data_IF_882262541971
#
_entry.id   IF_882262541971
#
_cell.length_a   1.000
_cell.length_b   1.000
_cell.length_c   1.000
_cell.angle_alpha   90.00
_cell.angle_beta   90.00
_cell.angle_gamma   90.00
#
_symmetry.space_group_name_H-M   'P 1'
#
loop_
_entity.id
_entity.type
_entity.pdbx_description
1 polymer ?
#
# COMPACT_ATOMS: atom_id res chain seq x y z
N UNK A 1 -69.52 39.67 -42.22
CA UNK A 1 -69.89 39.03 -41.45
C UNK A 1 -68.69 37.95 -41.48
N UNK A 2 -68.13 37.68 -40.10
CA UNK A 2 -67.35 36.76 -40.50
C UNK A 2 -65.81 36.86 -41.21
N UNK A 3 -63.66 36.91 -41.21
CA UNK A 3 -63.81 36.52 -40.03
C UNK A 3 -63.36 35.44 -39.77
N UNK A 4 -61.96 34.72 -39.60
CA UNK A 4 -60.53 35.18 -39.48
C UNK A 4 -59.73 33.76 -39.70
N UNK A 5 -58.46 34.47 -40.30
CA UNK A 5 -57.43 33.48 -39.85
C UNK A 5 -57.00 32.05 -39.64
N UNK A 6 -56.03 31.32 -39.57
CA UNK A 6 -55.33 30.75 -39.63
C UNK A 6 -54.68 29.44 -39.89
N UNK A 7 -53.55 29.55 -40.29
CA UNK A 7 -52.91 28.14 -40.33
C UNK A 7 -52.01 27.07 -39.56
N UNK A 8 -52.92 25.61 -39.98
CA UNK A 8 -52.76 24.63 -39.22
C UNK A 8 -51.43 23.88 -39.39
N UNK A 9 -50.57 23.73 -38.88
CA UNK A 9 -49.22 22.76 -39.04
C UNK A 9 -49.92 21.10 -38.93
N UNK A 10 -48.69 20.55 -40.02
CA UNK A 10 -49.24 18.76 -39.46
C UNK A 10 -47.69 18.46 -39.49
N UNK A 11 -47.71 17.70 -38.41
CA UNK A 11 -45.93 17.29 -38.58
C UNK A 11 -46.16 15.82 -38.89
N UNK A 12 -45.65 14.93 -38.76
CA UNK A 12 -46.06 12.97 -38.87
C UNK A 12 -45.47 12.17 -37.57
N UNK A 13 -46.16 11.39 -37.64
CA UNK A 13 -46.15 10.91 -36.22
C UNK A 13 -45.12 9.75 -35.55
N UNK A 14 -45.08 9.98 -34.25
CA UNK A 14 -43.85 9.66 -33.51
C UNK A 14 -43.66 7.90 -33.55
N UNK A 15 -42.79 7.25 -34.57
CA UNK A 15 -42.35 5.89 -33.69
C UNK A 15 -41.56 5.94 -32.94
N UNK A 16 -42.37 5.52 -31.61
CA UNK A 16 -41.39 4.94 -30.37
C UNK A 16 -39.97 4.00 -31.03
N UNK A 17 -38.96 4.37 -31.01
CA UNK A 17 -37.70 3.34 -30.55
C UNK A 17 -37.88 2.97 -29.32
N UNK A 18 -38.18 1.83 -29.02
CA UNK A 18 -37.71 0.92 -27.76
C UNK A 18 -36.11 0.93 -27.78
N UNK A 19 -35.67 2.26 -26.80
CA UNK A 19 -34.43 2.04 -26.72
C UNK A 19 -34.32 1.03 -25.48
N UNK A 20 -33.86 -0.34 -25.59
CA UNK A 20 -33.56 -0.91 -24.78
C UNK A 20 -31.69 -0.54 -23.97
N UNK A 21 -32.28 0.20 -22.66
CA UNK A 21 -31.17 0.44 -21.97
C UNK A 21 -30.10 -0.89 -21.30
N UNK A 22 -29.37 -1.29 -21.90
CA UNK A 22 -28.38 -1.23 -22.02
C UNK A 22 -27.34 -1.34 -20.56
N UNK A 23 -28.28 -1.15 -19.47
CA UNK A 23 -26.84 -0.41 -18.21
C UNK A 23 -25.82 -1.09 -18.45
N UNK A 24 -25.21 -1.12 -19.19
CA UNK A 24 -23.38 -1.25 -18.87
C UNK A 24 -22.84 -0.58 -17.85
N UNK A 25 -23.28 -0.97 -16.59
CA UNK A 25 -22.71 -0.82 -15.13
C UNK A 25 -21.54 -0.86 -15.55
N UNK A 26 -20.57 0.06 -15.79
CA UNK A 26 -19.48 0.14 -15.89
C UNK A 26 -18.54 0.56 -14.14
N UNK A 27 -18.28 -0.64 -13.66
CA UNK A 27 -18.02 -0.89 -12.58
C UNK A 27 -16.20 0.28 -12.83
N UNK A 28 -15.90 1.48 -12.05
CA UNK A 28 -15.08 2.19 -11.89
C UNK A 28 -13.78 1.46 -11.65
N UNK A 29 -13.00 1.29 -12.02
CA UNK A 29 -11.61 1.11 -12.02
C UNK A 29 -11.29 1.02 -10.81
N UNK A 30 -12.37 2.07 -9.82
CA UNK A 30 -11.51 2.84 -8.53
C UNK A 30 -12.29 2.22 -7.14
N UNK A 31 -13.09 1.54 -7.63
CA UNK A 31 -13.73 0.41 -6.39
C UNK A 31 -13.38 -0.67 -5.65
N UNK A 32 -12.56 -0.60 -4.75
CA UNK A 32 -11.64 -1.20 -3.61
C UNK A 32 -12.61 -1.04 -1.98
N UNK A 33 -12.67 -2.35 -1.50
CA UNK A 33 -12.70 -2.32 -0.21
C UNK A 33 -11.95 -2.13 0.48
N UNK A 34 -10.66 -1.86 0.01
CA UNK A 34 -9.81 -1.58 1.06
C UNK A 34 -8.80 -0.88 0.85
N UNK A 35 -7.62 -0.37 1.62
CA UNK A 35 -6.43 0.43 1.47
C UNK A 35 -6.06 0.68 2.51
N UNK A 36 -4.53 -0.44 1.62
CA UNK A 36 -3.78 -0.69 3.19
C UNK A 36 -2.21 0.03 2.68
N UNK A 37 -1.65 0.79 3.63
CA UNK A 37 -0.63 1.36 3.37
C UNK A 37 0.61 0.38 3.63
N UNK A 38 1.52 -0.09 3.18
CA UNK A 38 2.58 -0.41 3.60
C UNK A 38 4.10 -0.11 3.45
N UNK A 39 5.09 -0.40 4.31
CA UNK A 39 6.42 0.36 3.75
C UNK A 39 7.42 -1.10 3.95
N UNK A 40 8.23 -0.34 2.85
CA UNK A 40 9.45 -1.53 2.69
C UNK A 40 10.71 -0.74 3.58
N UNK A 41 11.63 -1.26 4.29
CA UNK A 41 12.57 -1.45 5.36
C UNK A 41 13.48 -2.23 5.20
N UNK A 42 14.77 -1.61 5.60
CA UNK A 42 16.24 -2.13 5.38
C UNK A 42 16.94 -1.61 5.30
N UNK A 43 18.48 -2.15 5.70
CA UNK A 43 19.63 -1.21 4.80
C UNK A 43 19.51 -1.03 3.36
N UNK A 44 20.57 -0.04 2.75
CA UNK A 44 20.50 0.11 1.37
C UNK A 44 21.49 -0.85 0.27
N UNK A 45 21.05 -1.05 -0.56
CA UNK A 45 21.63 -2.07 -1.62
C UNK A 45 20.90 -3.50 -1.01
N UNK A 46 19.87 -3.85 -0.24
CA UNK A 46 19.12 -5.09 -0.29
C UNK A 46 17.97 -5.32 -0.78
N UNK A 47 17.79 -4.72 -1.89
CA UNK A 47 16.95 -4.18 -3.25
C UNK A 47 15.27 -4.02 -3.51
N UNK A 48 15.30 -2.96 -1.92
CA UNK A 48 13.79 -2.96 -1.90
C UNK A 48 12.99 -2.14 -2.98
N UNK A 49 13.61 -1.47 -3.49
CA UNK A 49 13.22 -1.04 -4.57
C UNK A 49 13.14 -1.65 -5.97
N UNK A 50 13.98 -2.77 -6.13
CA UNK A 50 13.56 -4.06 -7.03
C UNK A 50 12.91 -4.80 -6.64
N UNK A 51 12.64 -5.17 -5.64
CA UNK A 51 11.26 -6.03 -4.68
C UNK A 51 10.18 -4.77 -4.83
N UNK A 52 9.87 -4.01 -5.03
CA UNK A 52 8.81 -3.41 -5.09
C UNK A 52 8.65 -2.98 -6.59
N UNK A 53 9.74 -2.85 -7.92
CA UNK A 53 9.38 -2.74 -8.77
C UNK A 53 9.21 -3.80 -9.57
N UNK A 54 9.74 -5.13 -8.78
CA UNK A 54 8.93 -6.55 -9.67
C UNK A 54 7.70 -6.85 -9.35
N UNK A 55 7.09 -6.28 -7.64
CA UNK A 55 5.78 -6.87 -7.61
C UNK A 55 5.06 -5.49 -8.21
N UNK A 56 5.41 -4.22 -8.80
CA UNK A 56 4.53 -3.49 -9.29
C UNK A 56 4.55 -3.44 -10.82
N UNK A 57 5.31 -3.62 -11.44
CA UNK A 57 5.50 -3.37 -12.81
C UNK A 57 6.31 -4.38 -13.48
N UNK A 58 6.40 -6.20 -12.63
CA UNK A 58 7.49 -7.00 -13.28
C UNK A 58 8.30 -6.84 -14.13
N UNK A 59 9.17 -5.71 -13.32
CA UNK A 59 10.70 -5.10 -13.57
C UNK A 59 12.02 -5.22 -12.95
N UNK A 60 13.05 -5.73 -13.43
CA UNK A 60 14.24 -5.30 -12.45
C UNK A 60 15.42 -4.21 -12.82
N UNK A 61 16.15 -4.11 -12.30
CA UNK A 61 17.18 -3.62 -13.13
C UNK A 61 18.24 -3.76 -12.25
N UNK A 62 19.98 -4.36 -12.66
CA UNK A 62 21.48 -4.56 -11.89
C UNK A 62 21.58 -3.10 -11.83
N UNK A 63 21.60 -2.44 -12.30
CA UNK A 63 21.73 -0.88 -12.02
C UNK A 63 21.08 0.15 -11.05
N UNK A 64 20.49 -0.55 -10.23
CA UNK A 64 19.61 0.03 -9.39
C UNK A 64 20.65 1.37 -8.19
N UNK A 65 20.14 2.33 -8.37
CA UNK A 65 21.08 3.31 -7.19
C UNK A 65 20.36 3.52 -6.74
N UNK A 66 21.08 3.84 -5.23
CA UNK A 66 20.32 4.15 -4.06
C UNK A 66 19.27 4.88 -4.10
N UNK A 67 18.45 4.65 -3.31
CA UNK A 67 16.90 5.39 -3.22
C UNK A 67 17.17 6.79 -2.53
N UNK A 68 17.08 7.72 -3.01
CA UNK A 68 17.18 8.97 -2.42
C UNK A 68 15.71 9.79 -2.64
N UNK A 69 15.50 9.68 -0.91
CA UNK A 69 14.02 10.50 -0.42
C UNK A 69 13.66 8.49 -0.51
N UNK A 70 12.12 8.51 -0.99
CA UNK A 70 10.72 7.69 -0.81
C UNK A 70 10.40 7.18 -2.32
N UNK A 71 10.25 6.09 -2.83
CA UNK A 71 9.52 5.77 -3.87
C UNK A 71 8.19 5.26 -3.47
N UNK A 72 6.83 5.60 -4.64
CA UNK A 72 5.40 5.52 -3.95
C UNK A 72 5.21 4.74 -5.10
N UNK A 73 4.39 3.18 -4.89
CA UNK A 73 3.60 2.94 -5.89
C UNK A 73 2.37 2.16 -5.39
N UNK A 74 1.61 1.91 -6.49
CA UNK A 74 -0.12 1.19 -6.04
C UNK A 74 0.00 0.21 -6.58
N UNK A 75 -0.42 -0.92 -6.02
CA UNK A 75 -0.82 -2.25 -6.94
C UNK A 75 -2.48 -2.64 -6.08
N UNK A 76 -3.19 -2.75 -7.22
CA UNK A 76 -4.56 -3.59 -6.27
C UNK A 76 -4.55 -5.23 -6.72
N UNK A 77 -4.92 -5.56 -5.96
CA UNK A 77 -4.84 -7.22 -5.52
C UNK A 77 -5.94 -7.73 -5.01
N UNK A 78 -6.33 -9.12 -5.38
CA UNK A 78 -7.74 -9.64 -4.91
C UNK A 78 -7.70 -10.29 -3.73
N UNK A 79 -7.92 -10.96 -2.33
CA UNK A 79 -7.78 -11.13 -1.55
C UNK A 79 -9.02 -11.50 -0.63
N UNK A 80 -9.49 -13.05 -0.42
CA UNK A 80 -10.62 -13.85 0.53
C UNK A 80 -12.09 -12.96 -0.57
N UNK A 81 -12.45 -12.63 -1.86
CA UNK A 81 -12.76 -12.16 -2.79
C UNK A 81 -12.90 -10.23 -2.65
N UNK A 82 -11.95 -9.66 -1.92
CA UNK A 82 -12.52 -8.47 -1.29
C UNK A 82 -10.94 -7.80 -2.24
N UNK A 83 -11.50 -6.74 -2.99
CA UNK A 83 -10.17 -5.64 -3.69
C UNK A 83 -9.30 -4.95 -2.89
N UNK A 84 -7.87 -5.50 -2.96
CA UNK A 84 -7.43 -4.53 -1.58
C UNK A 84 -6.35 -3.58 -2.61
N UNK A 85 -6.58 -2.15 -2.63
CA UNK A 85 -5.35 -1.47 -3.25
C UNK A 85 -3.98 -1.06 -1.93
N UNK A 86 -3.19 -1.65 -2.18
CA UNK A 86 -2.07 -1.79 -1.91
C UNK A 86 -1.59 0.00 -2.28
N UNK A 87 -0.87 0.59 -0.84
CA UNK A 87 -0.14 1.44 -0.96
C UNK A 87 1.04 1.51 -0.96
N UNK A 88 2.36 1.08 -1.35
CA UNK A 88 3.70 0.57 -1.14
C UNK A 88 4.62 1.73 -1.07
N UNK A 89 5.56 2.11 0.10
CA UNK A 89 6.72 2.91 -0.02
C UNK A 89 7.84 2.32 0.62
N UNK A 90 8.95 1.95 -0.37
CA UNK A 90 10.14 1.76 -0.70
C UNK A 90 10.97 3.31 -0.06
N UNK A 91 11.43 2.67 1.38
CA UNK A 91 12.67 3.93 1.88
C UNK A 91 13.47 3.41 1.54
N UNK A 92 14.72 5.01 1.46
CA UNK A 92 16.01 4.58 1.91
C UNK A 92 16.31 4.46 2.31
N UNK A 93 17.27 3.24 2.19
CA UNK A 93 17.51 2.41 3.12
C UNK A 93 19.37 2.93 3.78
N UNK A 94 19.31 4.31 3.61
CA UNK A 94 20.84 5.33 4.14
C UNK A 94 20.55 5.77 5.35
N UNK A 95 20.74 5.20 6.77
CA UNK A 95 20.82 6.03 7.81
C UNK A 95 20.80 7.48 7.62
N UNK A 96 21.82 8.20 6.87
CA UNK A 96 21.61 9.75 7.04
C UNK A 96 19.97 10.43 6.41
N UNK A 97 19.29 9.67 6.13
CA UNK A 97 17.92 10.00 5.98
C UNK A 97 17.23 9.30 6.63
N UNK A 98 17.34 8.44 8.03
CA UNK A 98 16.55 7.92 8.77
C UNK A 98 15.35 9.37 9.58
N UNK A 99 15.36 10.26 9.85
CA UNK A 99 15.26 11.45 10.19
C UNK A 99 13.83 12.11 9.35
N UNK A 100 13.79 11.53 8.04
CA UNK A 100 12.97 11.92 7.05
C UNK A 100 11.84 10.66 6.91
N UNK A 101 12.67 9.29 7.07
CA UNK A 101 11.62 8.61 6.70
C UNK A 101 11.01 7.66 8.36
N UNK A 102 11.33 8.12 9.12
CA UNK A 102 10.08 7.87 10.03
C UNK A 102 8.80 8.63 10.24
N UNK A 103 8.63 10.00 9.18
CA UNK A 103 7.47 10.63 8.92
C UNK A 103 6.56 9.74 8.11
N UNK A 104 7.13 8.73 7.43
CA UNK A 104 6.46 7.99 6.62
C UNK A 104 5.96 6.36 7.60
N UNK A 105 6.54 5.85 8.27
CA UNK A 105 5.68 4.93 9.02
C UNK A 105 4.59 5.56 9.38
N UNK A 106 4.17 6.38 9.85
CA UNK A 106 3.09 6.82 10.05
C UNK A 106 1.72 6.54 9.52
N UNK A 107 0.68 5.90 10.16
CA UNK A 107 -0.25 5.25 9.29
C UNK A 107 -0.09 4.06 8.41
N UNK A 108 1.14 3.38 8.04
CA UNK A 108 1.32 1.97 7.96
C UNK A 108 0.33 1.36 8.64
N UNK A 109 -0.01 0.31 8.12
CA UNK A 109 -0.93 -0.77 8.69
C UNK A 109 -0.32 -2.10 8.54
N UNK A 110 0.66 -2.71 7.62
CA UNK A 110 2.41 -3.61 7.42
C UNK A 110 3.57 -3.09 6.59
N UNK A 111 4.55 -3.43 7.18
CA UNK A 111 5.95 -3.25 6.64
C UNK A 111 6.65 -4.73 6.33
N UNK A 112 7.24 -4.88 4.96
CA UNK A 112 8.26 -5.61 4.87
C UNK A 112 9.94 -5.35 5.23
N UNK A 113 10.25 -5.96 5.91
CA UNK A 113 11.59 -6.07 6.71
C UNK A 113 12.69 -6.43 5.94
N UNK A 114 13.50 -6.35 4.85
CA UNK A 114 14.06 -6.55 4.02
C UNK A 114 15.40 -6.98 4.37
N UNK A 115 16.63 -7.92 4.56
CA UNK A 115 17.79 -7.53 4.27
C UNK A 115 18.49 -8.70 3.27
N UNK A 116 19.87 -8.60 3.12
CA UNK A 116 19.96 -9.36 2.03
C UNK A 116 20.85 -10.59 2.55
N UNK A 117 20.70 -11.85 2.27
CA UNK A 117 21.10 -13.02 2.46
C UNK A 117 22.73 -13.22 2.49
N UNK A 118 23.33 -12.39 1.40
CA UNK A 118 24.76 -12.37 0.78
C UNK A 118 25.44 -11.65 2.19
N UNK A 119 24.87 -10.86 2.87
CA UNK A 119 25.54 -9.63 3.51
C UNK A 119 24.76 -9.59 5.20
N UNK A 120 25.40 -10.44 5.50
CA UNK A 120 25.80 -10.53 7.06
C UNK A 120 24.96 -9.03 8.28
N UNK A 121 25.93 -8.22 8.03
CA UNK A 121 24.95 -6.73 8.52
C UNK A 121 24.04 -6.54 8.13
N UNK A 122 23.63 -6.97 7.22
CA UNK A 122 22.00 -6.30 6.82
C UNK A 122 21.08 -7.13 7.34
N UNK A 123 21.93 -8.12 8.19
CA UNK A 123 20.51 -9.01 8.74
C UNK A 123 20.68 -8.61 10.50
N UNK A 124 21.89 -8.58 10.67
CA UNK A 124 22.33 -7.66 11.97
C UNK A 124 21.41 -6.52 12.02
N UNK A 125 21.44 -5.89 11.60
CA UNK A 125 20.78 -4.28 11.65
C UNK A 125 18.97 -4.72 11.12
N UNK A 126 18.35 -5.83 11.57
CA UNK A 126 17.47 -5.90 11.20
C UNK A 126 16.80 -6.00 12.71
N UNK A 127 17.32 -6.08 14.00
CA UNK A 127 16.74 -5.87 15.41
C UNK A 127 16.40 -4.31 14.89
N UNK A 128 17.73 -3.30 14.86
CA UNK A 128 17.57 -2.10 15.19
C UNK A 128 16.12 -1.41 14.42
N UNK A 129 15.88 -1.98 13.00
CA UNK A 129 14.56 -1.43 12.15
C UNK A 129 13.88 -2.26 12.63
N UNK A 130 13.13 -3.22 13.54
CA UNK A 130 12.18 -3.67 13.75
C UNK A 130 12.01 -2.64 15.22
N UNK A 131 12.78 -2.53 16.30
CA UNK A 131 12.58 -1.73 17.10
C UNK A 131 12.43 -0.29 16.77
N UNK A 132 12.53 -0.05 15.73
CA UNK A 132 12.58 1.40 14.91
C UNK A 132 10.99 1.32 14.69
N UNK A 133 10.38 0.61 13.71
CA UNK A 133 9.15 0.18 13.37
C UNK A 133 8.62 -0.33 15.04
N UNK A 134 8.19 -1.00 15.59
CA UNK A 134 7.50 -1.22 16.79
C UNK A 134 7.49 -0.15 17.65
N UNK A 135 8.32 0.80 17.84
CA UNK A 135 8.26 2.72 18.70
C UNK A 135 7.00 3.17 18.05
N UNK A 136 6.42 2.86 16.39
CA UNK A 136 5.74 3.73 16.06
C UNK A 136 4.11 2.94 15.81
N UNK A 137 4.00 1.62 16.02
CA UNK A 137 2.98 0.92 16.18
C UNK A 137 3.52 -0.37 16.10
N UNK A 138 2.27 -1.19 16.32
CA UNK A 138 2.13 -2.89 16.76
C UNK A 138 1.77 -3.67 14.94
N UNK A 139 2.59 -3.50 14.03
CA UNK A 139 1.86 -3.91 13.20
C UNK A 139 2.16 -5.06 12.27
N UNK A 140 1.69 -5.60 11.52
CA UNK A 140 1.56 -6.73 10.60
C UNK A 140 3.18 -6.66 10.08
N UNK A 141 4.35 -7.54 10.45
CA UNK A 141 5.66 -7.22 9.76
C UNK A 141 5.97 -8.73 9.73
N UNK A 142 6.80 -8.91 8.36
CA UNK A 142 6.93 -10.00 7.74
C UNK A 142 8.54 -9.52 7.20
N UNK A 143 9.57 -10.15 7.91
CA UNK A 143 10.92 -10.66 7.10
C UNK A 143 11.07 -10.98 6.11
N UNK A 144 12.05 -10.70 5.16
CA UNK A 144 12.23 -10.81 3.75
C UNK A 144 13.70 -11.21 3.34
N UNK A 145 14.30 -12.25 2.89
CA UNK A 145 15.46 -12.23 2.96
C UNK A 145 15.55 -12.28 1.37
N UNK A 146 16.31 -11.73 0.70
CA UNK A 146 16.10 -11.21 -0.57
C UNK A 146 17.60 -11.42 -1.26
N UNK A 147 17.35 -11.94 -2.23
CA UNK A 147 18.71 -12.64 -3.16
C UNK A 147 18.99 -14.17 -3.12
N UNK A 148 17.87 -14.69 -2.94
CA UNK A 148 17.75 -16.16 -2.63
C UNK A 148 18.22 -16.82 -4.13
N UNK A 149 18.44 -16.25 -5.36
CA UNK A 149 19.18 -16.48 -6.73
C UNK A 149 20.63 -17.40 -6.31
N UNK A 150 21.47 -16.05 -5.55
CA UNK A 150 22.63 -15.90 -5.62
C UNK A 150 23.13 -17.34 -4.10
N UNK A 151 22.94 -18.02 -4.19
CA UNK A 151 22.91 -19.50 -3.03
C UNK A 151 24.28 -19.97 -2.74
N UNK A 152 25.43 -19.35 -3.50
CA UNK A 152 26.88 -19.53 -3.07
C UNK A 152 27.78 -18.86 -2.87
N UNK A 153 26.83 -17.34 -2.72
CA UNK A 153 27.29 -16.47 -1.26
C UNK A 153 26.50 -16.10 -0.25
N UNK A 154 25.77 -17.24 0.03
CA UNK A 154 25.03 -16.91 1.28
C UNK A 154 25.91 -17.34 2.59
N UNK A 155 25.39 -15.98 2.98
CA UNK A 155 26.19 -15.91 4.29
C UNK A 155 25.31 -16.13 5.77
N UNK A 156 24.00 -15.61 5.37
CA UNK A 156 22.66 -15.91 6.34
C UNK A 156 21.90 -17.25 6.27
N UNK A 157 21.78 -18.14 6.89
CA UNK A 157 21.42 -19.54 6.76
C UNK A 157 19.91 -19.06 7.28
N UNK A 158 18.91 -20.02 6.48
CA UNK A 158 17.51 -19.68 6.58
C UNK A 158 17.25 -19.97 7.16
N UNK A 159 17.54 -20.91 8.71
CA UNK A 159 17.33 -21.46 9.48
C UNK A 159 17.70 -20.10 10.89
N UNK A 160 18.94 -19.43 10.90
CA UNK A 160 19.08 -18.53 11.29
C UNK A 160 18.01 -17.46 11.26
N UNK A 161 17.45 -16.87 10.06
CA UNK A 161 16.46 -15.89 10.14
C UNK A 161 15.54 -16.38 10.37
N UNK A 162 14.93 -17.82 10.63
CA UNK A 162 13.37 -18.13 10.76
C UNK A 162 13.42 -18.10 12.29
N UNK A 163 14.49 -18.54 12.97
CA UNK A 163 14.67 -18.27 14.56
C UNK A 163 14.67 -17.00 14.98
N UNK A 164 15.45 -16.34 14.08
CA UNK A 164 15.19 -14.02 14.46
C UNK A 164 13.16 -14.11 14.51
N UNK A 165 12.85 -14.62 13.22
CA UNK A 165 11.41 -14.36 12.96
C UNK A 165 10.41 -14.81 14.20
N UNK A 166 11.31 -16.41 14.50
CA UNK A 166 9.80 -16.88 15.74
C UNK A 166 10.52 -16.30 17.14
N UNK A 167 11.42 -15.82 17.54
CA UNK A 167 11.80 -14.85 18.74
C UNK A 167 10.94 -13.92 19.08
N UNK A 168 10.76 -13.06 17.30
CA UNK A 168 10.19 -11.71 17.60
C UNK A 168 8.50 -11.88 17.04
N UNK A 169 8.27 -13.49 17.40
CA UNK A 169 6.51 -13.79 16.16
C UNK A 169 6.21 -12.83 15.25
N UNK A 170 7.05 -13.17 14.14
CA UNK A 170 6.95 -12.07 12.83
C UNK A 170 7.08 -13.23 11.92
N UNK A 171 6.19 -13.23 10.73
CA UNK A 171 6.71 -13.87 9.83
C UNK A 171 7.85 -13.72 8.73
N UNK A 172 8.21 -14.92 8.22
CA UNK A 172 10.05 -14.87 7.05
C UNK A 172 9.61 -15.92 5.59
N UNK A 173 9.79 -14.97 5.03
CA UNK A 173 10.04 -15.83 3.62
C UNK A 173 11.35 -15.07 2.66
N UNK A 174 11.99 -16.37 2.27
CA UNK A 174 12.92 -15.57 1.10
C UNK A 174 12.53 -15.06 -0.69
N UNK A 175 13.22 -14.39 -1.04
CA UNK A 175 12.65 -13.92 -2.25
C UNK A 175 14.13 -13.74 -2.98
N UNK A 176 13.91 -13.75 -4.21
CA UNK A 176 14.60 -13.20 -5.31
C UNK A 176 13.55 -12.02 -6.25
N UNK A 177 14.17 -10.75 -6.04
CA UNK A 177 13.78 -9.51 -7.19
C UNK A 177 14.19 -9.96 -8.79
N UNK A 178 15.24 -10.43 -8.94
CA UNK A 178 16.16 -11.26 -10.16
C UNK A 178 14.94 -12.56 -10.84
N UNK A 179 15.11 -13.51 -9.80
CA UNK A 179 14.14 -14.47 -10.52
C UNK A 179 12.91 -14.32 -10.11
N UNK A 180 12.18 -13.14 -9.78
CA UNK A 180 10.69 -12.93 -8.90
C UNK A 180 10.58 -13.96 -8.22
N UNK A 181 11.33 -14.60 -7.98
CA UNK A 181 11.02 -15.88 -6.96
C UNK A 181 10.08 -15.61 -5.58
N UNK A 182 8.83 -15.81 -5.31
CA UNK A 182 8.47 -15.11 -3.61
C UNK A 182 8.22 -13.72 -3.64
N UNK A 183 8.53 -13.41 -4.70
CA UNK A 183 8.05 -11.54 -4.61
C UNK A 183 6.55 -11.44 -4.26
N UNK A 184 5.99 -11.80 -5.18
CA UNK A 184 3.89 -11.69 -5.09
C UNK A 184 3.78 -13.21 -3.89
N UNK A 185 4.51 -13.33 -3.53
CA UNK A 185 4.13 -14.44 -2.17
C UNK A 185 3.82 -13.53 -1.16
N UNK A 186 5.37 -12.87 -0.97
CA UNK A 186 5.73 -11.91 0.03
C UNK A 186 4.61 -10.76 0.68
N UNK A 187 4.35 -10.08 -0.38
CA UNK A 187 3.17 -9.13 -0.64
C UNK A 187 1.85 -9.61 -0.46
N UNK A 188 1.30 -10.64 -1.31
CA UNK A 188 0.35 -10.95 -0.85
C UNK A 188 0.18 -11.38 0.70
N UNK A 189 1.21 -11.99 0.93
CA UNK A 189 1.32 -12.46 2.69
C UNK A 189 0.87 -11.94 3.59
N UNK A 190 1.91 -10.43 3.34
CA UNK A 190 1.33 -9.94 4.74
C UNK A 190 0.23 -8.95 3.92
N UNK A 191 -0.24 -8.55 3.03
CA UNK A 191 -1.92 -8.42 2.31
C UNK A 191 -2.85 -9.14 3.53
N UNK A 192 -2.68 -10.08 2.87
CA UNK A 192 -3.89 -11.01 3.44
C UNK A 192 -3.71 -11.39 5.33
N UNK A 193 -2.74 -11.02 6.24
CA UNK A 193 -2.46 -10.83 7.67
C UNK A 193 -2.61 -9.42 7.75
N UNK A 194 -2.79 -8.75 6.88
CA UNK A 194 -3.47 -7.10 7.66
C UNK A 194 -4.94 -7.22 6.95
N UNK A 195 -5.05 -7.96 6.16
CA UNK A 195 -6.98 -8.33 6.06
C UNK A 195 -7.51 -9.14 7.64
N UNK A 196 -6.84 -10.20 7.31
CA UNK A 196 -7.14 -10.89 8.53
C UNK A 196 -7.33 -10.17 10.02
N UNK A 197 -6.37 -9.29 10.24
CA UNK A 197 -6.49 -8.53 11.78
C UNK A 197 -7.52 -7.72 11.52
N UNK A 198 -7.54 -7.00 10.31
CA UNK A 198 -8.56 -6.01 10.22
C UNK A 198 -10.81 -6.65 10.27
N UNK A 199 -9.92 -7.91 9.76
CA UNK A 199 -11.78 -8.83 9.28
C UNK A 199 -11.54 -8.76 11.21
N UNK A 200 -10.84 -9.86 12.06
CA UNK A 200 -10.85 -10.21 13.33
C UNK A 200 -11.45 -9.33 14.19
N UNK A 201 -11.05 -7.63 14.62
CA UNK A 201 -11.23 -6.59 14.89
C UNK A 201 -12.93 -5.76 14.73
N UNK A 202 -13.23 -6.25 13.66
CA UNK A 202 -14.73 -6.18 12.93
C UNK A 202 -15.74 -7.16 13.20
N UNK A 203 -15.46 -7.90 14.06
CA UNK A 203 -15.99 -8.95 14.62
C UNK A 203 -16.41 -8.80 16.15
N UNK A 204 -16.07 -8.23 16.98
CA UNK A 204 -15.95 -7.56 18.42
C UNK A 204 -17.16 -6.90 18.46
N UNK A 205 -18.12 -6.59 17.89
CA UNK A 205 -19.05 -5.26 18.18
C UNK A 205 -20.30 -5.00 17.40
N UNK A 206 -21.33 -6.16 17.64
CA UNK A 206 -22.20 -6.50 17.03
C UNK A 206 -23.09 -7.57 17.91
N UNK A 207 -23.18 -6.97 18.84
CA UNK A 207 -24.63 -7.86 20.08
C UNK A 207 -25.88 -7.27 19.37
N UNK A 208 -27.19 -7.86 18.97
CA UNK A 208 -28.61 -6.86 18.47
C UNK A 208 -28.95 -6.16 19.17
N UNK A 209 -29.61 -5.04 18.87
CA UNK A 209 -30.75 -4.66 19.03
C UNK A 209 -31.50 -3.90 18.46
N UNK A 210 -32.22 -4.52 17.88
CA UNK A 210 -33.21 -3.43 16.54
C UNK A 210 -33.95 -2.96 17.42
N UNK A 211 -34.85 -1.92 17.30
CA UNK A 211 -35.81 -1.26 17.01
C UNK A 211 -35.88 -0.34 15.92
N UNK A 212 -37.16 -0.96 15.13
CA UNK A 212 -37.42 0.01 13.85
C UNK A 212 -38.01 1.60 13.86
N UNK A 213 -38.17 1.92 12.43
CA UNK A 213 -38.09 3.39 12.16
C UNK A 213 -38.29 4.58 12.70
N UNK A 214 -37.40 5.75 12.41
CA UNK A 214 -37.95 6.71 11.27
C UNK A 214 -36.68 8.22 10.51
N UNK A 215 -36.93 8.41 9.89
CA UNK A 215 -36.83 9.39 8.73
C UNK A 215 -35.29 10.01 9.20
N UNK A 216 -34.76 9.91 7.92
CA UNK A 216 -33.99 11.18 7.37
C UNK A 216 -32.49 12.10 7.75
N UNK A 217 -32.19 12.45 6.84
CA UNK A 217 -30.54 13.32 6.78
C UNK A 217 -29.45 12.47 6.35
N UNK A 218 -28.92 12.11 5.35
CA UNK A 218 -27.92 12.81 4.66
C UNK A 218 -26.56 12.94 5.47
N UNK A 219 -25.35 12.56 4.37
CA UNK A 219 -24.39 12.84 4.36
C UNK A 219 -23.25 11.78 4.57
N UNK A 220 -22.40 10.95 3.86
CA UNK A 220 -21.27 10.61 3.39
C UNK A 220 -20.27 10.73 4.20
N UNK A 221 -19.85 9.58 4.93
CA UNK A 221 -17.99 9.88 5.76
C UNK A 221 -16.98 9.48 4.94
N UNK A 222 -16.49 10.47 3.69
CA UNK A 222 -15.34 9.91 3.05
C UNK A 222 -14.60 11.10 4.35
N UNK A 223 -13.51 10.01 4.54
CA UNK A 223 -12.23 10.35 5.61
C UNK A 223 -11.55 11.05 4.44
N UNK A 224 -11.59 12.57 3.83
CA UNK A 224 -10.59 12.98 3.27
C UNK A 224 -9.44 13.41 4.75
N UNK A 225 -8.11 13.08 4.73
CA UNK A 225 -7.26 13.71 5.68
C UNK A 225 -6.38 15.09 4.54
N UNK A 226 -6.72 16.19 4.95
CA UNK A 226 -6.28 17.38 4.17
C UNK A 226 -4.88 17.80 4.44
N UNK A 227 -3.86 17.24 3.61
CA UNK A 227 -2.42 18.06 3.97
C UNK A 227 -2.52 19.81 3.16
N UNK A 228 -2.12 20.64 4.58
CA UNK A 228 -1.89 21.85 4.00
C UNK A 228 -0.02 22.53 4.14
N UNK A 229 0.27 22.80 3.07
CA UNK A 229 1.61 23.25 3.54
C UNK A 229 2.35 24.04 4.34
N UNK A 230 2.95 24.01 5.20
CA UNK A 230 3.76 24.51 5.92
C UNK A 230 4.47 25.55 5.43
N UNK A 231 4.53 27.29 4.92
CA UNK A 231 5.30 27.91 4.80
C UNK A 231 6.28 28.38 5.90
N UNK A 232 7.57 28.23 5.59
CA UNK A 232 8.64 29.35 5.96
C UNK A 232 9.61 29.32 7.06
N UNK A 233 10.86 28.83 7.59
CA UNK A 233 11.80 29.77 8.18
C UNK A 233 12.99 30.65 7.48
N UNK A 234 12.61 31.56 8.49
CA UNK A 234 13.76 32.85 7.50
C UNK A 234 15.14 32.84 8.25
N UNK A 235 16.16 32.40 7.03
CA UNK A 235 17.07 32.84 7.29
C UNK A 235 17.42 34.06 7.83
N UNK A 236 18.38 34.43 9.65
CA UNK A 236 19.01 35.14 9.98
C UNK A 236 20.65 34.95 9.74
N UNK A 237 21.03 35.94 8.77
CA UNK A 237 22.65 36.03 8.82
C UNK A 237 23.08 37.30 9.75
N UNK A 238 23.46 37.42 10.53
CA UNK A 238 24.06 38.92 11.08
C UNK A 238 25.66 38.68 11.94
N UNK A 239 26.71 39.35 10.75
CA UNK A 239 27.10 40.17 11.23
C UNK A 239 28.49 39.57 12.30
N UNK A 240 29.77 40.08 11.69
CA UNK A 240 31.17 40.53 12.76
C UNK A 240 32.43 39.43 11.22
N UNK A 241 33.31 40.62 11.25
CA UNK A 241 34.26 41.57 11.36
C UNK A 241 34.52 42.44 10.27
#
# INVERSE_FOLDING_TARGET
MSGDDASDSTSPPNRRATTHIKTHIMKSEDEYDYLFKVVLIGDSGVGKSNLLSRFTRNEFSLDSKSTIGVEFATRTVTCDGKIIKAQIWDTAGQEKYRAITSAYYRGAVGALLVYDITRPQTFEHLERWLQELLNHSDKNIIIVGNKSDIVNMRAVSTDQAKEFAERHNISFIETSALEATNVELAFTNILSNIHSTISANKGTTIDEDIPSADDNVGKSSKIVISDQPMMGAKQKDGCAC
#
